data_IF_300257015522
#
_entry.id   IF_300257015522
#
_cell.length_a   1.000
_cell.length_b   1.000
_cell.length_c   1.000
_cell.angle_alpha   90.00
_cell.angle_beta   90.00
_cell.angle_gamma   90.00
#
_symmetry.space_group_name_H-M   'P 1'
#
loop_
_entity.id
_entity.type
_entity.pdbx_description
1 polymer ?
#
# COMPACT_ATOMS: atom_id res chain seq x y z
N UNK A 1 -36.50 -25.39 12.53
CA UNK A 1 -35.40 -25.34 12.90
C UNK A 1 -34.70 -24.29 11.95
N UNK A 2 -34.71 -23.16 11.99
CA UNK A 2 -34.00 -22.03 11.20
C UNK A 2 -32.45 -22.60 11.40
N UNK A 3 -32.07 -22.52 9.99
CA UNK A 3 -30.77 -23.07 9.64
C UNK A 3 -30.12 -21.28 9.75
N UNK A 4 -29.14 -21.16 10.94
CA UNK A 4 -28.30 -19.88 11.39
C UNK A 4 -27.24 -20.12 10.15
N UNK A 5 -27.64 -19.02 9.12
CA UNK A 5 -26.71 -18.72 8.22
C UNK A 5 -25.71 -18.21 8.32
N UNK A 6 -24.07 -18.06 8.59
CA UNK A 6 -23.27 -17.00 8.86
C UNK A 6 -23.13 -15.69 7.33
N UNK A 7 -23.75 -14.45 8.31
CA UNK A 7 -23.60 -13.42 7.11
C UNK A 7 -22.07 -13.62 6.40
N UNK A 8 -21.95 -13.97 5.44
CA UNK A 8 -20.53 -13.34 4.61
C UNK A 8 -20.43 -11.91 5.02
N UNK A 9 -18.82 -12.11 5.88
CA UNK A 9 -18.27 -10.58 5.82
C UNK A 9 -18.37 -10.16 4.61
N UNK A 10 -19.03 -9.05 4.42
CA UNK A 10 -19.05 -8.05 3.06
C UNK A 10 -17.42 -7.50 3.80
N UNK A 11 -16.48 -7.73 3.19
CA UNK A 11 -14.87 -6.92 3.17
C UNK A 11 -15.85 -5.44 2.38
N UNK A 12 -16.39 -4.86 2.86
CA UNK A 12 -16.31 -3.44 2.18
C UNK A 12 -14.81 -2.91 2.05
N UNK A 13 -14.68 -2.33 1.07
CA UNK A 13 -13.40 -1.85 0.70
C UNK A 13 -13.39 -0.19 0.66
N UNK A 14 -12.33 -0.25 1.89
CA UNK A 14 -12.49 1.51 2.63
C UNK A 14 -11.17 1.66 3.24
N UNK A 15 -10.16 3.08 3.02
CA UNK A 15 -10.65 4.12 1.99
C UNK A 15 -9.31 4.84 2.05
N UNK A 16 -8.51 5.64 0.80
CA UNK A 16 -7.86 6.45 0.70
C UNK A 16 -8.46 7.68 0.25
N UNK A 17 -8.98 8.65 1.69
CA UNK A 17 -9.47 9.82 1.26
C UNK A 17 -8.98 11.13 1.51
N UNK A 18 -8.68 11.82 0.52
CA UNK A 18 -7.79 13.44 0.65
C UNK A 18 -8.88 14.42 0.35
N UNK A 19 -9.34 15.44 1.32
CA UNK A 19 -9.84 16.32 1.30
C UNK A 19 -8.59 17.47 0.64
N UNK A 20 -8.64 18.12 -0.44
CA UNK A 20 -7.83 19.19 -0.59
C UNK A 20 -7.97 20.34 -0.24
N UNK A 21 -9.05 20.79 0.21
CA UNK A 21 -9.65 22.21 0.58
C UNK A 21 -9.94 22.51 2.43
N UNK A 22 -9.70 21.87 2.81
CA UNK A 22 -9.41 22.04 4.33
C UNK A 22 -7.59 21.56 4.83
N UNK A 23 -7.30 21.87 5.87
CA UNK A 23 -6.23 21.23 6.63
C UNK A 23 -6.07 20.58 7.62
N UNK A 24 -7.40 19.50 7.19
CA UNK A 24 -7.47 18.59 8.53
C UNK A 24 -8.47 17.58 7.44
N UNK A 25 -7.95 16.53 7.11
CA UNK A 25 -8.45 15.29 5.97
C UNK A 25 -9.91 14.67 7.32
N UNK A 26 -10.75 13.77 6.13
CA UNK A 26 -12.11 12.93 7.05
C UNK A 26 -12.20 11.49 6.59
N UNK A 27 -12.57 10.97 7.80
CA UNK A 27 -12.66 9.35 7.70
C UNK A 27 -14.04 9.36 6.83
N UNK A 28 -14.03 8.77 5.60
CA UNK A 28 -15.69 8.47 5.20
C UNK A 28 -15.41 6.81 5.74
N UNK A 29 -15.77 6.54 7.05
CA UNK A 29 -16.09 5.01 7.18
C UNK A 29 -17.99 4.82 7.10
N UNK A 30 -18.27 4.04 6.15
CA UNK A 30 -18.90 3.01 6.07
C UNK A 30 -20.22 3.63 6.72
N UNK A 31 -20.79 5.03 6.40
CA UNK A 31 -22.30 5.10 7.05
C UNK A 31 -23.09 5.59 5.65
N UNK A 32 -23.74 4.47 4.75
CA UNK A 32 -24.91 4.69 4.54
C UNK A 32 -25.88 5.05 5.06
N UNK A 33 -25.87 5.76 6.29
CA UNK A 33 -27.26 6.19 7.07
C UNK A 33 -26.80 7.96 6.96
N UNK A 34 -27.76 8.04 6.65
CA UNK A 34 -28.23 9.62 6.58
C UNK A 34 -28.03 10.45 7.34
N UNK A 35 -27.30 11.54 6.87
CA UNK A 35 -27.08 13.02 7.60
C UNK A 35 -26.30 13.62 8.80
N UNK A 36 -25.47 12.32 9.25
CA UNK A 36 -24.62 12.38 10.11
C UNK A 36 -23.12 14.24 9.45
N UNK A 37 -23.07 14.70 10.21
CA UNK A 37 -21.86 15.88 9.91
C UNK A 37 -20.53 15.05 10.16
N UNK A 38 -19.34 14.89 8.90
CA UNK A 38 -18.12 14.28 9.10
C UNK A 38 -17.39 14.78 9.79
N UNK A 39 -17.23 14.09 10.34
CA UNK A 39 -15.59 15.40 11.29
C UNK A 39 -14.27 15.19 10.68
N UNK A 40 -13.74 16.62 10.64
CA UNK A 40 -12.35 16.36 10.03
C UNK A 40 -11.79 15.59 10.98
N UNK A 41 -10.98 14.69 10.28
CA UNK A 41 -9.55 14.59 10.97
C UNK A 41 -8.40 14.99 10.57
N UNK A 42 -6.85 14.96 11.34
CA UNK A 42 -6.01 15.66 11.25
C UNK A 42 -5.06 14.93 10.11
N UNK A 43 -4.38 15.73 9.49
CA UNK A 43 -3.04 15.14 8.47
C UNK A 43 -2.48 13.92 9.26
N UNK A 44 -2.20 13.79 10.37
CA UNK A 44 -1.72 12.89 11.08
C UNK A 44 -2.80 11.49 11.19
N UNK A 45 -4.06 11.77 11.53
CA UNK A 45 -4.59 10.90 11.61
C UNK A 45 -4.82 10.08 10.01
N UNK A 46 -4.90 10.88 8.65
CA UNK A 46 -5.10 9.94 7.79
C UNK A 46 -4.15 9.06 7.78
N UNK A 47 -2.53 9.75 7.69
CA UNK A 47 -1.23 8.82 7.99
C UNK A 47 -1.49 7.63 8.57
N UNK A 48 -1.85 7.95 9.49
CA UNK A 48 -1.95 6.61 10.58
C UNK A 48 -2.72 5.61 10.25
N UNK A 49 -3.76 5.99 9.72
CA UNK A 49 -5.24 4.83 9.21
C UNK A 49 -4.74 4.35 7.86
N UNK A 50 -4.13 4.96 6.78
CA UNK A 50 -3.57 4.71 5.72
C UNK A 50 -2.19 3.64 5.87
N UNK A 51 -1.82 3.92 6.57
CA UNK A 51 -0.45 2.89 7.27
C UNK A 51 -1.02 1.85 7.91
N UNK A 52 -1.64 1.76 8.25
CA UNK A 52 -2.59 0.92 9.29
C UNK A 52 -3.34 0.04 8.23
N UNK A 53 -4.17 0.60 7.09
CA UNK A 53 -5.38 0.24 6.28
C UNK A 53 -4.11 -0.93 5.04
N UNK A 54 -2.59 -0.51 5.03
CA UNK A 54 -2.48 -0.75 3.89
C UNK A 54 -1.48 -2.14 4.82
N UNK A 55 -0.97 -1.81 5.71
CA UNK A 55 -0.85 -3.26 6.64
C UNK A 55 -1.80 -4.29 7.08
N UNK A 56 -2.65 -3.78 7.49
CA UNK A 56 -3.69 -4.81 7.21
C UNK A 56 -3.98 -5.80 6.13
N UNK A 57 -4.46 -4.42 4.68
CA UNK A 57 -4.11 -5.37 3.77
C UNK A 57 -3.20 -6.94 3.25
N UNK A 58 -1.73 -5.99 3.71
CA UNK A 58 -0.78 -7.29 3.10
C UNK A 58 -0.61 -8.09 4.51
N UNK A 59 -1.33 -7.94 5.45
CA UNK A 59 -1.29 -9.13 6.39
C UNK A 59 -2.74 -9.84 5.96
N UNK A 60 -3.72 -9.28 5.28
CA UNK A 60 -4.88 -10.55 4.90
C UNK A 60 -4.74 -11.42 4.35
N UNK A 61 -2.96 -11.90 3.59
CA UNK A 61 -2.55 -12.89 2.78
C UNK A 61 -2.15 -14.24 3.64
N UNK A 62 -1.56 -15.24 3.12
CA UNK A 62 -1.00 -16.25 3.71
C UNK A 62 0.58 -15.90 3.79
N UNK A 63 1.06 -15.23 3.07
CA UNK A 63 2.50 -14.44 3.05
C UNK A 63 3.27 -13.53 4.84
N UNK A 64 4.04 -14.12 5.02
CA UNK A 64 4.50 -12.99 6.22
C UNK A 64 4.42 -11.51 5.33
N UNK A 65 3.49 -10.42 6.11
CA UNK A 65 3.75 -9.07 5.76
C UNK A 65 4.86 -8.62 4.88
N UNK A 66 5.98 -8.98 5.92
CA UNK A 66 7.74 -8.06 5.36
C UNK A 66 7.63 -8.07 3.93
N UNK A 67 7.08 -9.94 3.72
CA UNK A 67 7.39 -10.21 1.99
C UNK A 67 6.60 -9.30 1.54
N UNK A 68 5.83 -8.77 1.54
CA UNK A 68 4.67 -8.23 0.89
C UNK A 68 5.17 -6.23 0.75
N UNK A 69 5.64 -5.71 2.15
CA UNK A 69 6.53 -4.32 2.17
C UNK A 69 7.52 -4.84 1.17
N UNK A 70 8.46 -5.55 1.21
CA UNK A 70 9.34 -5.85 -0.11
C UNK A 70 8.84 -5.53 -0.99
N UNK A 71 8.08 -6.61 -1.47
CA UNK A 71 7.61 -6.42 -2.36
C UNK A 71 7.16 -5.06 -3.59
N UNK A 72 6.21 -4.61 -2.49
CA UNK A 72 6.30 -3.15 -2.69
C UNK A 72 6.90 -1.88 -2.96
N UNK A 73 8.02 -2.05 -2.06
CA UNK A 73 9.05 -1.34 -2.30
C UNK A 73 10.11 -1.38 -3.52
N UNK A 74 9.76 -2.56 -4.13
CA UNK A 74 10.53 -2.94 -5.40
C UNK A 74 9.68 -2.31 -6.01
N UNK A 75 8.30 -2.69 -6.44
CA UNK A 75 7.67 -1.73 -7.48
C UNK A 75 7.84 -0.35 -7.58
N UNK A 76 7.27 0.73 -6.06
CA UNK A 76 7.91 1.85 -5.99
C UNK A 76 8.88 2.57 -6.39
N UNK A 77 10.23 2.23 -5.76
CA UNK A 77 11.10 2.17 -5.79
C UNK A 77 11.98 2.33 -7.13
N UNK A 78 12.33 2.93 -8.11
CA UNK A 78 12.67 2.90 -9.54
C UNK A 78 13.43 4.43 -10.04
N UNK A 79 14.29 4.01 -10.90
CA UNK A 79 15.11 5.36 -11.75
C UNK A 79 13.73 6.33 -11.98
N UNK A 80 12.99 5.51 -13.13
CA UNK A 80 11.92 6.68 -13.63
C UNK A 80 10.60 6.83 -12.99
N UNK A 81 10.34 6.09 -11.99
CA UNK A 81 9.60 6.51 -11.32
C UNK A 81 9.38 7.99 -10.54
N UNK A 82 8.00 8.53 -10.69
CA UNK A 82 7.57 9.82 -9.72
C UNK A 82 8.24 10.24 -8.79
N UNK A 83 8.43 11.32 -8.12
CA UNK A 83 8.43 11.52 -6.81
C UNK A 83 6.95 11.30 -5.87
N UNK A 84 7.63 11.05 -4.76
CA UNK A 84 8.73 10.75 -4.37
C UNK A 84 9.49 9.05 -4.30
N UNK A 85 9.66 8.83 -5.16
CA UNK A 85 9.62 7.11 -5.45
C UNK A 85 11.15 6.71 -6.61
N UNK A 86 10.87 7.83 -7.71
CA UNK A 86 12.15 8.38 -8.40
C UNK A 86 13.55 9.13 -7.73
N UNK A 87 14.53 8.54 -8.47
CA UNK A 87 15.84 8.89 -8.17
C UNK A 87 16.88 8.79 -9.26
N UNK A 88 18.36 9.30 -8.69
CA UNK A 88 19.03 9.22 -9.74
C UNK A 88 19.67 7.52 -9.71
N UNK A 89 19.91 7.01 -10.54
CA UNK A 89 20.79 5.75 -10.87
C UNK A 89 21.71 5.43 -9.40
N UNK A 90 22.74 6.67 -8.85
CA UNK A 90 23.59 6.79 -7.85
C UNK A 90 22.53 7.00 -6.57
N UNK A 91 21.27 7.15 -6.25
CA UNK A 91 20.27 7.38 -5.33
C UNK A 91 18.82 6.99 -5.67
N UNK A 92 19.00 5.45 -5.58
CA UNK A 92 17.44 4.82 -6.60
C UNK A 92 16.43 5.27 -5.53
N UNK A 93 15.63 6.46 -5.43
CA UNK A 93 14.27 6.32 -4.23
C UNK A 93 15.11 6.92 -3.52
N UNK A 94 16.45 7.08 -3.20
CA UNK A 94 16.85 8.21 -1.99
C UNK A 94 17.05 9.01 -1.98
N UNK A 95 16.36 9.93 -1.23
CA UNK A 95 16.79 11.52 -0.45
C UNK A 95 16.56 11.49 0.66
N UNK A 96 15.48 10.89 1.63
CA UNK A 96 15.42 10.32 3.09
C UNK A 96 15.29 9.51 3.62
N UNK A 97 15.03 7.86 2.95
CA UNK A 97 14.36 7.13 3.87
C UNK A 97 15.82 6.52 4.67
N UNK A 98 15.84 6.74 6.10
CA UNK A 98 17.44 6.38 6.84
C UNK A 98 16.59 5.13 7.86
N UNK A 99 15.26 4.54 8.28
CA UNK A 99 14.52 3.37 8.42
C UNK A 99 15.14 2.11 8.16
N UNK A 100 15.49 1.60 9.56
CA UNK A 100 16.39 0.13 9.70
C UNK A 100 15.09 -1.43 9.94
N UNK A 101 13.62 -0.72 9.67
CA UNK A 101 12.81 -1.78 10.07
C UNK A 101 11.68 -1.60 8.32
N UNK A 102 11.15 -2.87 8.60
CA UNK A 102 10.31 -3.17 7.70
C UNK A 102 9.13 -2.04 7.93
N UNK A 103 8.87 -1.90 9.17
CA UNK A 103 7.31 -1.25 10.02
C UNK A 103 7.99 0.53 9.04
N UNK A 104 9.04 1.05 9.57
CA UNK A 104 9.74 2.52 8.85
C UNK A 104 9.62 2.19 7.26
N UNK A 105 9.90 1.68 6.34
CA UNK A 105 9.95 1.28 5.35
C UNK A 105 8.17 1.29 4.62
N UNK A 106 7.41 0.74 5.60
CA UNK A 106 5.94 1.01 5.20
C UNK A 106 5.64 2.18 5.46
N UNK A 107 5.91 2.87 6.35
CA UNK A 107 5.26 4.53 6.57
C UNK A 107 5.93 5.13 5.85
N UNK A 108 7.00 4.64 5.55
CA UNK A 108 7.86 6.04 4.43
C UNK A 108 7.13 5.80 3.12
N UNK A 109 6.82 4.80 2.85
CA UNK A 109 6.46 4.23 1.45
C UNK A 109 4.21 5.30 1.46
N UNK A 110 4.04 5.31 2.26
CA UNK A 110 2.47 5.48 2.36
C UNK A 110 3.18 7.16 3.11
N UNK A 111 3.88 7.72 3.89
CA UNK A 111 3.61 8.94 4.14
C UNK A 111 4.23 9.96 2.95
N UNK A 112 5.14 9.70 2.28
CA UNK A 112 6.08 10.33 1.09
C UNK A 112 4.89 11.06 0.14
N UNK A 113 3.92 10.34 -0.54
CA UNK A 113 3.46 10.66 -1.56
C UNK A 113 2.30 11.60 -0.99
N UNK A 114 1.63 11.19 0.07
CA UNK A 114 0.87 12.51 0.85
C UNK A 114 1.60 13.74 1.01
N UNK A 115 2.44 14.06 1.71
CA UNK A 115 3.72 15.00 2.00
C UNK A 115 3.63 15.71 0.24
N UNK A 116 3.96 15.05 -0.64
CA UNK A 116 3.79 15.69 -2.21
C UNK A 116 2.80 15.84 -2.64
N UNK A 117 1.67 15.36 -2.17
CA UNK A 117 0.42 15.39 -2.72
C UNK A 117 -0.09 17.05 -2.15
N UNK A 118 0.13 17.05 -0.48
CA UNK A 118 -0.19 18.08 -0.21
C UNK A 118 0.78 19.13 -0.05
N UNK A 119 1.81 18.95 -0.63
CA UNK A 119 3.05 20.15 -0.91
C UNK A 119 2.55 20.79 -2.00
N UNK A 120 2.91 19.94 -3.31
CA UNK A 120 2.72 20.23 -4.70
C UNK A 120 1.18 20.08 -5.66
N UNK A 121 0.08 19.32 -4.54
CA UNK A 121 -0.98 19.25 -5.50
C UNK A 121 -0.96 18.59 -5.89
N UNK A 122 0.06 17.44 -6.24
CA UNK A 122 0.12 16.15 -7.38
C UNK A 122 -0.23 14.91 -7.04
N UNK A 123 -1.34 14.02 -7.63
CA UNK A 123 -1.59 12.94 -7.40
C UNK A 123 -0.78 11.94 -7.29
N UNK A 124 0.25 11.74 -8.50
CA UNK A 124 0.79 11.12 -9.37
C UNK A 124 1.37 9.69 -8.23
N UNK A 125 2.31 10.67 -7.49
CA UNK A 125 2.56 9.13 -6.24
C UNK A 125 1.64 8.57 -5.58
N UNK A 126 0.12 8.89 -5.41
CA UNK A 126 -0.82 8.37 -4.58
C UNK A 126 -1.41 7.16 -4.95
N UNK A 127 -1.78 7.69 -6.60
CA UNK A 127 -1.84 6.90 -7.37
C UNK A 127 -1.33 5.52 -7.80
N UNK A 128 0.16 6.10 -7.77
CA UNK A 128 1.21 4.81 -8.20
C UNK A 128 1.43 3.75 -6.69
N UNK A 129 1.09 4.66 -5.70
CA UNK A 129 1.36 3.99 -4.60
C UNK A 129 0.24 2.98 -4.66
N UNK A 130 -1.28 3.10 -5.11
CA UNK A 130 -2.36 2.09 -4.57
C UNK A 130 -2.64 1.44 -5.79
N UNK A 131 -1.99 1.53 -6.92
CA UNK A 131 -1.82 0.95 -8.20
C UNK A 131 -0.44 -0.07 -7.75
N UNK A 132 0.47 -0.18 -6.85
CA UNK A 132 1.69 -0.97 -6.70
C UNK A 132 1.26 -1.89 -5.44
N UNK A 133 0.38 -1.25 -4.49
CA UNK A 133 -0.05 -2.14 -3.55
C UNK A 133 -1.32 -3.54 -4.44
N UNK A 134 -2.26 -2.94 -4.96
CA UNK A 134 -2.90 -3.64 -5.74
C UNK A 134 -2.18 -4.62 -6.38
N UNK A 135 -1.32 -4.24 -7.22
CA UNK A 135 -0.20 -5.27 -8.32
C UNK A 135 0.49 -6.44 -7.49
N UNK A 136 0.95 -6.15 -5.84
CA UNK A 136 1.52 -7.01 -4.88
C UNK A 136 0.51 -8.09 -4.17
N UNK A 137 -0.85 -7.20 -4.41
CA UNK A 137 -1.63 -8.71 -3.39
C UNK A 137 -2.10 -9.37 -4.94
N UNK A 138 -2.20 -8.94 -5.98
CA UNK A 138 -2.59 -9.60 -6.94
C UNK A 138 -1.54 -10.52 -7.10
N UNK A 139 -0.38 -10.17 -7.33
CA UNK A 139 0.64 -11.23 -7.43
C UNK A 139 0.77 -12.45 -6.11
N UNK A 140 0.95 -11.70 -4.87
CA UNK A 140 0.70 -13.00 -4.23
C UNK A 140 -0.67 -14.17 -4.15
N UNK A 141 -1.90 -13.52 -4.50
CA UNK A 141 -3.16 -14.12 -4.48
C UNK A 141 -3.19 -14.93 -5.85
N UNK A 142 -2.61 -14.11 -7.09
CA UNK A 142 -2.32 -15.22 -8.25
C UNK A 142 -1.04 -16.00 -8.39
N UNK A 143 -0.73 -16.05 -7.11
CA UNK A 143 0.86 -17.39 -6.91
C UNK A 143 1.41 -17.09 -8.24
N UNK A 144 1.81 -15.96 -8.29
CA UNK A 144 2.94 -15.56 -9.51
C UNK A 144 4.23 -15.00 -8.34
N UNK A 145 4.71 -16.28 -8.12
CA UNK A 145 5.84 -16.52 -7.40
C UNK A 145 7.15 -15.75 -7.39
N UNK A 146 7.55 -16.15 -8.92
CA UNK A 146 8.75 -15.42 -9.16
C UNK A 146 8.59 -14.15 -9.68
N UNK A 147 7.42 -13.43 -10.16
CA UNK A 147 7.59 -12.01 -10.56
C UNK A 147 7.83 -11.28 -8.84
N UNK A 148 6.80 -11.99 -7.73
CA UNK A 148 6.78 -11.49 -6.47
C UNK A 148 8.95 -11.58 -6.33
N UNK A 149 9.30 -12.63 -6.03
CA UNK A 149 10.42 -12.98 -5.89
C UNK A 149 11.26 -11.68 -6.24
N UNK A 150 11.44 -11.42 -7.21
CA UNK A 150 12.29 -10.79 -7.78
C UNK A 150 11.39 -9.05 -7.72
N UNK A 151 10.29 -9.03 -7.19
CA UNK A 151 10.19 -7.86 -6.46
C UNK A 151 10.04 -7.29 -5.11
N UNK A 152 10.66 -8.84 -4.39
CA UNK A 152 11.07 -8.50 -2.89
C UNK A 152 12.84 -8.21 -2.88
N UNK A 153 13.53 -8.99 -4.08
CA UNK A 153 14.58 -8.95 -3.77
C UNK A 153 14.79 -7.91 -4.45
N UNK A 154 14.32 -6.76 -5.63
CA UNK A 154 14.63 -5.79 -6.12
C UNK A 154 14.15 -4.71 -4.30
N UNK A 155 12.89 -4.87 -3.76
CA UNK A 155 13.00 -4.42 -2.48
C UNK A 155 13.80 -4.12 -1.93
N UNK A 156 13.81 -5.42 -1.54
CA UNK A 156 15.56 -5.59 -0.24
C UNK A 156 16.71 -4.94 -0.50
N UNK A 157 17.38 -5.44 -1.99
CA UNK A 157 18.43 -4.00 -2.15
C UNK A 157 18.22 -2.54 -2.32
N UNK A 158 16.82 -2.10 -3.10
CA UNK A 158 16.33 -0.99 -2.57
C UNK A 158 15.97 -0.37 -1.71
N UNK A 159 15.42 -0.83 -0.62
CA UNK A 159 15.26 -0.61 0.74
C UNK A 159 16.88 -0.26 1.55
N UNK A 160 18.24 -1.13 1.04
CA UNK A 160 18.91 -0.95 1.68
C UNK A 160 19.37 -1.59 3.03
N UNK A 161 17.98 -3.04 2.98
CA UNK A 161 18.52 -3.81 3.96
C UNK A 161 18.78 -5.08 3.29
N UNK A 162 19.61 -5.17 2.46
CA UNK A 162 20.68 -5.52 1.93
C UNK A 162 21.85 -5.17 0.82
N UNK A 163 22.78 -5.14 0.76
CA UNK A 163 23.60 -4.70 -0.41
C UNK A 163 23.54 -4.89 -1.87
N UNK A 164 23.93 -3.86 -2.87
CA UNK A 164 22.57 -3.73 -3.95
C UNK A 164 23.66 -5.01 -4.86
N UNK A 165 25.03 -5.16 -5.06
CA UNK A 165 25.87 -5.97 -5.66
C UNK A 165 26.42 -6.99 -4.83
N UNK A 166 26.28 -8.64 -5.34
CA UNK A 166 26.32 -10.18 -4.47
C UNK A 166 25.29 -10.88 -4.62
N UNK A 167 25.34 -11.95 -4.67
CA UNK A 167 24.42 -13.11 -4.91
C UNK A 167 23.87 -13.02 -3.19
N UNK A 168 22.35 -12.73 -3.09
CA UNK A 168 21.18 -13.07 -2.15
C UNK A 168 20.07 -13.65 -2.29
N UNK A 169 19.87 -14.35 -1.29
CA UNK A 169 18.78 -15.20 -0.97
C UNK A 169 17.64 -14.52 -0.08
N UNK A 170 16.28 -15.02 -0.83
CA UNK A 170 14.96 -14.51 0.24
C UNK A 170 14.94 -15.63 1.37
N UNK A 171 15.07 -14.93 2.71
CA UNK A 171 15.15 -15.42 3.70
C UNK A 171 13.71 -16.63 3.78
N UNK A 172 14.82 -17.42 4.67
CA UNK A 172 13.35 -18.40 4.47
C UNK A 172 11.67 -17.68 5.28
N UNK A 173 11.86 -17.18 6.05
CA UNK A 173 10.61 -16.50 6.50
C UNK A 173 9.61 -15.52 5.42
N UNK A 174 10.64 -14.97 4.73
CA UNK A 174 9.69 -14.40 3.24
C UNK A 174 9.89 -15.31 2.37
N UNK A 175 9.80 -16.28 1.80
CA UNK A 175 9.43 -17.00 0.84
C UNK A 175 7.93 -17.21 0.38
N UNK A 176 7.35 -17.36 -0.52
CA UNK A 176 6.35 -17.35 -0.65
C UNK A 176 5.62 -18.82 -0.46
N UNK A 177 4.16 -18.34 -0.15
CA UNK A 177 3.74 -19.18 0.69
C UNK A 177 2.05 -18.88 -0.64
N UNK A 178 1.71 -20.48 -1.02
CA UNK A 178 0.75 -20.32 -1.34
C UNK A 178 -0.80 -19.68 -0.95
N UNK A 179 -1.22 -19.55 -2.09
CA UNK A 179 -3.25 -18.44 -0.99
C UNK A 179 -3.37 -20.30 -2.43
N UNK A 180 -4.55 -20.68 -0.89
CA UNK A 180 -5.46 -21.26 -1.54
C UNK A 180 -6.86 -20.96 -1.63
N UNK A 181 -7.25 -21.31 -2.93
CA UNK A 181 -8.15 -20.65 -4.10
C UNK A 181 -9.41 -20.83 -3.25
N UNK A 182 -10.06 -20.32 -2.17
CA UNK A 182 -11.43 -20.89 -1.76
C UNK A 182 -12.47 -20.28 -2.74
N UNK A 183 -12.33 -20.68 -4.37
CA UNK A 183 -13.49 -20.58 -5.04
C UNK A 183 -13.83 -19.20 -5.11
N UNK A 184 -13.49 -18.34 -5.39
CA UNK A 184 -14.33 -17.10 -5.02
C UNK A 184 -13.69 -16.20 -5.49
N UNK A 185 -14.12 -15.51 -7.22
CA UNK A 185 -13.66 -14.60 -7.94
C UNK A 185 -12.89 -13.35 -6.76
N UNK A 186 -11.67 -13.36 -7.16
CA UNK A 186 -11.27 -11.99 -6.63
C UNK A 186 -11.08 -10.71 -7.30
N UNK A 187 -11.56 -9.88 -6.65
CA UNK A 187 -12.00 -8.37 -7.30
C UNK A 187 -10.44 -7.82 -7.36
N UNK A 188 -9.75 -7.74 -8.48
CA UNK A 188 -8.66 -7.54 -9.29
C UNK A 188 -8.04 -6.31 -8.32
N UNK A 189 -9.22 -5.19 -7.57
CA UNK A 189 -8.32 -3.55 -6.76
C UNK A 189 -8.96 -3.94 -5.60
N UNK A 190 -8.51 -4.13 -4.59
CA UNK A 190 -8.40 -3.91 -3.05
C UNK A 190 -8.29 -2.60 -2.55
N UNK A 191 -7.62 -1.58 -3.37
CA UNK A 191 -7.31 -0.32 -3.12
C UNK A 191 -8.01 0.74 -4.14
N UNK A 192 -8.48 1.97 -3.40
CA UNK A 192 -8.60 2.68 -4.59
C UNK A 192 -8.23 4.08 -4.16
N UNK A 193 -7.62 4.99 -5.10
CA UNK A 193 -7.60 6.68 -4.42
C UNK A 193 -8.86 7.38 -5.25
N UNK A 194 -9.29 8.12 -4.41
CA UNK A 194 -10.69 8.59 -5.03
C UNK A 194 -10.54 10.46 -4.50
N UNK A 195 -10.22 10.98 -5.66
CA UNK A 195 -9.63 12.84 -5.75
C UNK A 195 -11.93 13.35 -5.48
N UNK A 196 -11.84 14.46 -4.40
CA UNK A 196 -12.94 15.40 -4.07
C UNK A 196 -12.97 16.46 -5.36
N UNK A 197 -14.20 16.03 -6.20
CA UNK A 197 -14.90 17.34 -7.37
C UNK A 197 -15.55 17.99 -6.62
N UNK A 198 -15.52 19.62 -6.92
CA UNK A 198 -16.49 20.28 -6.35
C UNK A 198 -17.38 20.04 -7.97
N UNK A 199 -18.66 20.74 -7.95
CA UNK A 199 -19.50 21.32 -8.36
C UNK A 199 -19.53 22.56 -7.56
N UNK A 200 -19.06 23.49 -9.05
CA UNK A 200 -18.93 25.00 -9.17
C UNK A 200 -20.16 25.55 -8.55
#
# INVERSE_FOLDING_TARGET
>A
LAKYQPNPMQLIPLILRLDPTTSTPTLALHQLHQGQPTIPLSTTQILTESISTVATLLSSTRAHQDRLIYALAGLLFSNPTILPFGGSKSRPGYLSFNGTTTSHLLTYMVTEPFNTYWSLKGREGLDFLVVSVNAVLRMQRGNRKDELDEAVMKGMKKSGMIPWSGEYYIPKLLRHVVEVENGVGMNDSAVEFTPVIHKG
#
